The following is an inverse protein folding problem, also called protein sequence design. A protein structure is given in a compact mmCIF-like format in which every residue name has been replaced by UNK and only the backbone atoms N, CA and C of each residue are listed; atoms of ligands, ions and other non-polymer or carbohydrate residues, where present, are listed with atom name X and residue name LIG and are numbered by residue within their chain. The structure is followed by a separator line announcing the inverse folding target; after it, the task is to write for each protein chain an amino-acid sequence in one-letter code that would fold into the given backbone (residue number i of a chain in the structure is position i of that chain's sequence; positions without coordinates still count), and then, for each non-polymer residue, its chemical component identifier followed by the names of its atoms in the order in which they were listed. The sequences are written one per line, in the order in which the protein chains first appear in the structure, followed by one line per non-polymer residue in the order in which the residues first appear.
data_IF_276980918869
#
_entry.id   IF_276980918869
#
_cell.length_a   1.000
_cell.length_b   1.000
_cell.length_c   1.000
_cell.angle_alpha   90.00
_cell.angle_beta   90.00
_cell.angle_gamma   90.00
#
_symmetry.space_group_name_H-M   'P 1'
#
loop_
_entity.id
_entity.type
_entity.pdbx_description
1 polymer ?
#
# COMPACT_ATOMS: atom_id res chain seq x y z
N UNK A 1 4.58 -33.29 -0.68
CA UNK A 1 4.26 -32.16 -0.49
C UNK A 1 4.98 -30.66 -0.61
N UNK A 2 4.37 -29.58 -0.63
CA UNK A 2 4.93 -28.30 -0.99
C UNK A 2 5.49 -27.36 0.15
N UNK A 3 6.16 -26.55 -0.30
CA UNK A 3 6.52 -25.50 0.26
C UNK A 3 5.19 -24.23 0.73
N UNK A 4 5.24 -23.22 2.24
CA UNK A 4 4.50 -22.83 1.52
C UNK A 4 4.79 -21.69 2.68
N UNK A 5 4.69 -20.25 2.52
CA UNK A 5 5.38 -19.28 2.43
C UNK A 5 4.73 -18.06 2.99
N UNK A 6 4.97 -17.22 3.89
CA UNK A 6 4.29 -16.25 4.59
C UNK A 6 5.42 -15.15 5.00
N UNK A 7 5.07 -13.71 3.81
CA UNK A 7 6.25 -12.74 3.56
C UNK A 7 5.52 -11.54 4.28
N UNK A 8 6.35 -10.30 4.81
CA UNK A 8 5.97 -9.40 5.09
C UNK A 8 7.25 -8.27 4.50
N UNK A 9 6.75 -8.04 3.63
CA UNK A 9 7.99 -6.42 2.81
C UNK A 9 7.73 -5.11 3.57
N UNK A 10 8.21 -4.78 4.05
CA UNK A 10 8.24 -3.74 5.11
C UNK A 10 9.25 -2.65 4.16
N UNK A 11 9.51 -1.43 4.55
CA UNK A 11 9.99 -0.49 4.23
C UNK A 11 11.82 -0.98 4.44
N UNK A 12 12.22 -1.08 5.64
CA UNK A 12 13.55 -1.38 5.41
C UNK A 12 13.84 -3.07 5.20
N UNK A 13 13.23 -4.08 5.80
CA UNK A 13 13.77 -5.56 6.08
C UNK A 13 12.22 -5.78 5.65
N UNK A 14 12.81 -6.76 4.44
CA UNK A 14 11.51 -8.62 4.00
C UNK A 14 11.56 -9.48 4.90
N UNK A 15 10.70 -9.70 5.64
CA UNK A 15 10.71 -11.04 6.93
C UNK A 15 10.07 -11.81 5.80
N UNK A 16 10.61 -13.41 5.91
CA UNK A 16 9.86 -14.48 5.00
C UNK A 16 10.30 -15.09 6.41
N UNK A 17 8.47 -16.24 6.41
CA UNK A 17 8.78 -17.73 7.12
C UNK A 17 8.41 -18.40 6.46
N UNK A 18 9.11 -19.62 6.01
CA UNK A 18 8.74 -20.79 4.91
C UNK A 18 8.87 -21.62 5.93
N UNK A 19 7.59 -22.85 5.14
CA UNK A 19 7.17 -24.05 5.81
C UNK A 19 7.94 -25.11 5.08
N UNK A 20 8.48 -25.65 4.87
CA UNK A 20 9.27 -26.81 4.44
C UNK A 20 7.79 -28.22 4.49
N UNK A 21 8.43 -29.17 3.37
CA UNK A 21 7.42 -29.96 3.08
C UNK A 21 7.01 -31.04 4.06
N UNK A 22 8.37 -31.12 4.95
CA UNK A 22 8.05 -32.16 6.12
C UNK A 22 8.27 -30.90 7.51
N UNK A 23 7.40 -29.86 7.26
CA UNK A 23 6.98 -29.00 8.21
C UNK A 23 7.56 -28.25 9.17
N UNK A 24 8.73 -28.31 8.92
CA UNK A 24 9.93 -27.06 9.70
C UNK A 24 9.56 -25.92 9.11
N UNK A 25 9.63 -25.44 9.88
CA UNK A 25 9.40 -23.53 9.86
C UNK A 25 10.47 -22.63 10.17
N UNK A 26 11.06 -22.07 9.14
CA UNK A 26 12.51 -21.16 9.10
C UNK A 26 11.90 -19.78 8.38
N UNK A 27 12.80 -18.44 9.62
CA UNK A 27 12.61 -17.61 9.43
C UNK A 27 13.79 -17.09 8.59
N UNK A 28 13.90 -16.57 7.67
CA UNK A 28 14.85 -15.30 6.96
C UNK A 28 14.50 -13.90 6.86
N UNK A 29 15.56 -12.95 7.11
CA UNK A 29 15.64 -11.48 6.96
C UNK A 29 16.14 -10.92 5.73
N UNK A 30 15.81 -10.16 5.19
CA UNK A 30 16.46 -9.83 3.76
C UNK A 30 16.53 -8.01 3.97
N UNK A 31 17.41 -6.92 3.22
CA UNK A 31 16.74 -5.92 3.14
C UNK A 31 15.44 -5.60 1.93
N UNK A 32 15.32 -4.90 2.25
CA UNK A 32 13.46 -4.62 1.34
C UNK A 32 14.44 -4.10 -0.34
N UNK A 33 15.39 -3.45 0.31
CA UNK A 33 16.01 -2.98 -1.35
C UNK A 33 17.17 -3.25 -1.52
N UNK A 34 17.90 -3.83 -1.96
CA UNK A 34 19.24 -4.26 -2.31
C UNK A 34 19.53 -3.85 -3.75
N UNK A 35 19.75 -2.66 -4.16
CA UNK A 35 20.01 -2.75 -5.76
C UNK A 35 21.60 -3.37 -5.86
N UNK A 36 21.35 -4.33 -7.44
CA UNK A 36 22.96 -4.73 -7.29
C UNK A 36 23.08 -6.42 -6.78
N UNK A 37 21.86 -6.63 -5.96
CA UNK A 37 21.57 -8.06 -5.31
C UNK A 37 21.05 -8.86 -5.89
N UNK A 38 19.49 -8.14 -5.63
CA UNK A 38 18.29 -8.75 -6.03
C UNK A 38 17.52 -8.05 -6.54
N UNK A 39 16.66 -8.32 -7.21
CA UNK A 39 15.28 -7.36 -7.79
C UNK A 39 14.17 -6.71 -6.99
N UNK A 40 13.56 -8.82 -6.16
CA UNK A 40 12.57 -8.10 -5.32
C UNK A 40 13.54 -9.02 -3.89
N UNK A 41 12.97 -8.59 -2.62
CA UNK A 41 13.57 -9.51 -1.49
C UNK A 41 12.31 -10.46 -1.33
N UNK A 42 11.12 -10.53 -1.42
CA UNK A 42 10.52 -11.39 -1.45
C UNK A 42 10.72 -12.90 -2.17
N UNK A 43 10.97 -12.49 -3.65
CA UNK A 43 11.19 -13.88 -4.47
C UNK A 43 12.80 -14.41 -3.92
N UNK A 44 13.53 -13.43 -4.12
CA UNK A 44 14.98 -13.72 -3.42
C UNK A 44 15.01 -14.83 -2.33
N UNK A 45 14.00 -14.12 -1.14
CA UNK A 45 13.62 -15.04 0.08
C UNK A 45 13.42 -16.39 -0.37
N UNK A 46 12.52 -16.65 -1.32
CA UNK A 46 11.83 -17.57 -1.77
C UNK A 46 12.74 -18.68 -2.23
N UNK A 47 13.47 -17.86 -3.26
CA UNK A 47 14.56 -18.57 -4.37
C UNK A 47 15.72 -19.27 -3.10
N UNK A 48 16.07 -18.47 -2.18
CA UNK A 48 17.30 -19.27 -0.92
C UNK A 48 16.59 -20.08 -0.69
N UNK A 49 15.39 -20.36 0.22
CA UNK A 49 14.91 -21.59 0.27
C UNK A 49 14.58 -22.53 -0.30
N UNK A 50 14.52 -22.46 -1.97
CA UNK A 50 14.18 -23.54 -2.55
C UNK A 50 15.92 -23.59 -3.05
N UNK A 51 16.66 -23.27 -2.37
CA UNK A 51 18.09 -23.42 -3.37
C UNK A 51 18.04 -23.35 -4.83
N UNK A 52 17.62 -22.40 -4.84
CA UNK A 52 17.64 -22.03 -6.79
C UNK A 52 18.51 -21.41 -7.25
N UNK A 53 18.93 -21.05 -8.63
CA UNK A 53 20.16 -20.94 -9.28
C UNK A 53 20.47 -19.32 -9.25
N UNK A 54 18.81 -19.10 -9.55
CA UNK A 54 18.48 -17.92 -9.97
C UNK A 54 16.89 -17.56 -9.92
N UNK A 55 16.48 -16.49 -9.62
CA UNK A 55 14.71 -15.72 -9.48
C UNK A 55 14.14 -16.19 -10.64
N UNK A 56 15.09 -16.65 -11.90
CA UNK A 56 14.52 -16.57 -13.29
C UNK A 56 14.26 -18.83 -12.97
N UNK A 57 14.70 -18.77 -11.93
CA UNK A 57 14.80 -20.43 -11.90
C UNK A 57 13.77 -21.12 -10.94
N UNK A 58 13.14 -20.68 -10.51
CA UNK A 58 12.31 -21.40 -9.10
C UNK A 58 11.39 -22.26 -9.74
N UNK A 59 11.48 -23.57 -9.63
CA UNK A 59 11.30 -24.75 -9.77
C UNK A 59 9.31 -25.02 -9.76
N UNK A 60 8.52 -24.57 -11.20
CA UNK A 60 6.87 -25.01 -10.75
C UNK A 60 6.72 -26.32 -10.03
N UNK A 61 5.47 -26.27 -9.16
CA UNK A 61 5.23 -27.37 -8.72
C UNK A 61 5.75 -27.76 -7.27
N UNK A 62 6.54 -26.66 -6.77
CA UNK A 62 7.22 -26.82 -5.46
C UNK A 62 6.34 -26.05 -4.59
N UNK A 63 5.87 -24.92 -4.57
CA UNK A 63 5.44 -24.06 -4.03
C UNK A 63 3.66 -24.29 -3.46
N UNK A 64 2.80 -24.27 -2.67
CA UNK A 64 1.79 -24.27 -2.38
C UNK A 64 1.09 -23.35 -2.11
N UNK A 65 1.54 -22.31 -1.03
CA UNK A 65 1.01 -20.76 -1.28
C UNK A 65 1.85 -19.96 -0.99
N UNK A 66 1.86 -18.54 -1.11
CA UNK A 66 2.24 -17.24 -0.79
C UNK A 66 1.68 -16.64 -0.46
N UNK A 67 1.52 -15.94 0.59
CA UNK A 67 0.95 -15.30 1.48
C UNK A 67 1.56 -14.03 1.84
N UNK A 68 1.56 -12.90 1.58
CA UNK A 68 2.08 -11.18 1.31
C UNK A 68 1.39 -10.82 2.29
N UNK A 69 2.16 -10.07 3.33
CA UNK A 69 1.35 -8.41 3.28
C UNK A 69 2.91 -7.37 2.45
N UNK A 70 2.50 -6.11 2.26
CA UNK A 70 3.29 -5.18 1.86
C UNK A 70 3.23 -4.14 1.48
N UNK A 71 4.51 -3.23 1.96
CA UNK A 71 4.08 -1.37 2.36
C UNK A 71 3.97 -0.61 0.80
N UNK A 72 4.11 -1.30 0.10
CA UNK A 72 4.21 -0.44 -1.32
C UNK A 72 3.47 0.58 -1.79
N UNK A 73 1.90 -0.08 -1.63
CA UNK A 73 0.74 1.02 -1.60
C UNK A 73 0.90 2.14 -0.51
N UNK A 74 1.30 2.06 0.90
CA UNK A 74 1.34 2.97 1.97
C UNK A 74 2.38 4.14 1.59
N UNK A 75 3.68 2.89 1.14
CA UNK A 75 4.76 4.59 0.62
C UNK A 75 4.95 5.06 -0.68
N UNK A 76 3.96 4.74 -2.15
CA UNK A 76 3.57 5.07 -2.63
C UNK A 76 2.84 6.39 -2.28
N UNK A 77 1.42 6.17 -1.56
CA UNK A 77 0.72 7.29 -0.87
C UNK A 77 1.29 8.29 0.08
N UNK A 78 1.90 8.19 0.58
CA UNK A 78 3.31 8.85 1.73
C UNK A 78 4.22 9.86 0.68
N UNK A 79 5.08 9.09 -0.47
CA UNK A 79 5.73 9.83 -0.83
C UNK A 79 5.17 9.84 -2.32
N UNK A 80 3.49 10.03 -2.26
CA UNK A 80 3.21 10.69 -3.85
C UNK A 80 3.84 10.14 -4.71
N UNK A 81 3.88 8.94 -5.00
CA UNK A 81 4.55 8.55 -5.95
C UNK A 81 3.48 7.48 -6.83
N UNK A 82 2.00 7.88 -6.82
CA UNK A 82 1.10 6.53 -7.78
C UNK A 82 1.61 7.40 -9.14
N UNK A 83 0.28 6.55 -9.47
CA UNK A 83 0.22 6.70 -11.44
C UNK A 83 -0.67 8.17 -11.52
N UNK A 84 -0.08 9.05 -12.37
CA UNK A 84 -1.02 9.77 -13.28
C UNK A 84 -2.31 9.88 -13.29
N UNK A 85 -2.87 10.14 -13.10
CA UNK A 85 -4.97 10.04 -12.54
C UNK A 85 -5.75 11.10 -12.86
N UNK A 86 -6.92 10.93 -13.87
CA UNK A 86 -7.75 11.86 -14.21
C UNK A 86 -9.14 11.68 -13.78
N UNK A 87 -9.77 12.27 -13.22
CA UNK A 87 -10.84 12.39 -12.42
C UNK A 87 -11.88 12.54 -13.77
N UNK A 88 -13.12 11.91 -13.53
CA UNK A 88 -14.07 12.44 -14.45
C UNK A 88 -15.51 12.36 -13.59
N UNK A 89 -15.95 13.34 -13.55
CA UNK A 89 -16.97 13.67 -12.60
C UNK A 89 -18.34 14.72 -13.10
N UNK A 90 -19.19 14.60 -12.36
CA UNK A 90 -20.88 15.32 -12.90
C UNK A 90 -20.21 17.06 -13.09
N UNK A 91 -20.79 17.35 -14.25
CA UNK A 91 -21.38 18.91 -14.09
C UNK A 91 -21.39 19.74 -13.53
N UNK A 92 -20.44 20.93 -12.53
CA UNK A 92 -20.91 21.42 -11.27
C UNK A 92 -20.07 20.84 -10.05
N UNK A 93 -19.70 19.44 -10.41
CA UNK A 93 -19.08 18.97 -9.18
C UNK A 93 -17.28 19.21 -9.20
N UNK A 94 -16.63 19.65 -10.43
CA UNK A 94 -15.11 20.13 -10.47
C UNK A 94 -14.90 19.70 -9.62
N UNK A 95 -14.75 20.38 -8.24
CA UNK A 95 -14.15 20.99 -6.79
C UNK A 95 -14.97 20.44 -5.86
N UNK A 96 -15.14 19.56 -6.19
CA UNK A 96 -15.98 18.75 -4.93
C UNK A 96 -15.00 17.91 -3.72
N UNK A 97 -14.07 17.11 -4.20
CA UNK A 97 -13.30 16.71 -3.79
C UNK A 97 -12.19 17.52 -3.07
N UNK A 98 -11.93 18.14 -4.06
CA UNK A 98 -10.95 19.54 -3.52
C UNK A 98 -11.23 20.40 -2.04
N UNK A 99 -12.58 21.19 -2.18
CA UNK A 99 -13.46 21.07 -1.15
C UNK A 99 -13.54 20.11 0.34
N UNK A 100 -14.14 19.07 -0.07
CA UNK A 100 -14.59 18.06 0.63
C UNK A 100 -15.27 18.22 1.51
N UNK A 101 -15.49 18.01 3.34
CA UNK A 101 -16.13 18.38 3.98
C UNK A 101 -16.31 20.36 4.82
N UNK A 102 -14.89 21.05 3.96
CA UNK A 102 -14.62 22.26 4.76
C UNK A 102 -14.27 22.07 6.17
N UNK A 103 -14.25 21.00 6.65
CA UNK A 103 -13.18 20.99 8.14
C UNK A 103 -12.11 21.48 8.10
N UNK A 104 -11.55 22.01 8.84
CA UNK A 104 -10.54 22.51 9.73
C UNK A 104 -9.57 22.08 10.67
N UNK A 105 -8.43 21.40 10.30
CA UNK A 105 -7.88 20.57 11.06
C UNK A 105 -6.94 22.08 12.32
N UNK A 106 -6.39 22.54 11.62
CA UNK A 106 -6.43 24.04 12.75
C UNK A 106 -7.38 24.91 12.18
N UNK A 107 -8.36 25.04 12.91
CA UNK A 107 -9.20 26.03 13.29
C UNK A 107 -9.11 27.42 13.54
N UNK A 108 -7.79 27.52 14.22
CA UNK A 108 -6.90 29.15 14.07
C UNK A 108 -5.87 29.07 12.73
N UNK A 109 -5.49 28.09 12.90
CA UNK A 109 -4.69 28.54 11.20
C UNK A 109 -4.74 29.93 10.66
N UNK A 110 -4.00 30.91 10.12
CA UNK A 110 -4.28 32.18 9.49
C UNK A 110 -4.35 31.64 8.19
N UNK A 111 -2.98 31.07 8.16
CA UNK A 111 -2.97 30.12 6.39
C UNK A 111 -3.59 28.87 6.22
N UNK A 112 -4.36 28.41 5.69
CA UNK A 112 -4.92 27.71 5.27
C UNK A 112 -4.70 26.62 3.91
N UNK A 113 -3.27 25.11 4.29
CA UNK A 113 -2.65 24.44 3.48
C UNK A 113 -3.70 23.40 3.19
N UNK A 114 -4.16 24.02 1.97
CA UNK A 114 -5.30 22.42 1.45
C UNK A 114 -4.80 20.93 1.17
N UNK A 115 -4.43 19.78 1.23
CA UNK A 115 -4.30 18.99 0.81
C UNK A 115 -3.62 18.95 -0.40
N UNK A 116 -2.47 18.13 -0.88
CA UNK A 116 -2.43 18.16 -2.20
C UNK A 116 -3.26 16.66 -2.91
N UNK A 117 -3.90 17.23 -3.84
CA UNK A 117 -4.73 15.92 -4.79
C UNK A 117 -4.08 14.96 -5.33
N UNK A 118 -4.86 13.60 -5.42
CA UNK A 118 -3.88 12.26 -6.35
C UNK A 118 -3.89 12.57 -7.66
N UNK A 119 -5.12 13.27 -7.88
CA UNK A 119 -5.65 13.78 -9.23
C UNK A 119 -4.98 14.57 -9.87
N UNK A 120 -4.23 14.35 -11.40
CA UNK A 120 -3.55 16.05 -12.15
C UNK A 120 -4.50 16.48 -12.54
N UNK A 121 -5.67 16.23 -13.06
CA UNK A 121 -6.65 16.55 -14.31
C UNK A 121 -8.26 16.72 -13.71
N UNK A 122 -9.46 17.32 -13.90
CA UNK A 122 -10.64 16.97 -13.44
C UNK A 122 -11.50 16.84 -14.93
N UNK A 123 -11.92 16.05 -15.24
CA UNK A 123 -13.41 16.83 -16.10
C UNK A 123 -14.44 16.78 -15.98
N UNK A 124 -15.29 17.74 -16.03
CA UNK A 124 -16.87 17.57 -15.91
C UNK A 124 -17.60 17.05 -17.01
N UNK A 125 -18.26 16.07 -16.83
CA UNK A 125 -18.94 15.37 -17.67
C UNK A 125 -20.69 15.91 -18.07
N UNK A 126 -20.89 15.98 -18.83
CA UNK A 126 -22.28 16.50 -18.89
C UNK A 126 -23.39 15.08 -18.94
N UNK A 127 -23.55 15.49 -17.33
CA UNK A 127 -24.60 14.42 -16.85
C UNK A 127 -25.48 14.11 -16.41
N UNK A 128 -26.63 14.09 -15.61
CA UNK A 128 -27.19 13.83 -14.09
C UNK A 128 -28.12 12.73 -14.20
N UNK A 129 -28.06 12.09 -12.94
CA UNK A 129 -29.45 11.46 -12.45
C UNK A 129 -29.82 11.71 -10.93
N UNK A 130 -30.85 12.08 -10.76
CA UNK A 130 -32.18 12.67 -9.49
C UNK A 130 -31.54 11.62 -8.38
N UNK A 131 -31.68 11.94 -7.41
CA UNK A 131 -32.17 10.76 -6.32
C UNK A 131 -33.12 9.61 -6.28
N UNK A 132 -34.02 10.22 -7.38
CA UNK A 132 -35.23 9.03 -7.15
C UNK A 132 -34.51 8.13 -8.79
N UNK A 133 -33.89 8.00 -9.22
CA UNK A 133 -33.44 7.59 -10.62
C UNK A 133 -33.35 8.46 -11.73
N UNK A 134 -34.64 9.91 -11.67
CA UNK A 134 -34.40 10.11 -12.77
C UNK A 134 -33.46 11.16 -13.62
N UNK A 135 -33.23 11.05 -14.97
CA UNK A 135 -32.44 11.32 -15.73
C UNK A 135 -32.57 12.77 -16.33
N UNK A 136 -31.74 13.81 -15.26
CA UNK A 136 -32.25 15.58 -15.31
C UNK A 136 -31.64 15.51 -16.81
N UNK A 137 -30.00 14.91 -17.14
CA UNK A 137 -29.28 15.55 -18.28
C UNK A 137 -28.55 14.10 -18.27
N UNK A 138 -29.36 13.55 -19.91
CA UNK A 138 -28.62 12.37 -20.51
C UNK A 138 -27.41 12.50 -20.70
N UNK A 139 -26.46 11.19 -20.21
CA UNK A 139 -24.82 11.22 -20.40
C UNK A 139 -24.41 11.61 -21.95
N UNK A 140 -23.85 12.80 -22.02
CA UNK A 140 -23.14 13.02 -23.47
C UNK A 140 -21.71 11.93 -23.34
N UNK A 141 -22.05 10.91 -24.03
CA UNK A 141 -20.98 9.75 -23.80
C UNK A 141 -19.85 10.32 -24.94
N UNK A 142 -20.16 10.71 -25.95
CA UNK A 142 -19.06 12.04 -27.48
C UNK A 142 -18.22 12.88 -26.34
N UNK A 143 -18.75 13.43 -25.51
CA UNK A 143 -18.23 14.60 -24.98
C UNK A 143 -16.94 13.80 -23.50
N UNK A 144 -17.51 12.83 -23.46
CA UNK A 144 -16.48 12.23 -22.20
C UNK A 144 -15.85 11.28 -22.85
N UNK A 145 -15.82 10.85 -23.88
CA UNK A 145 -15.03 10.06 -25.20
C UNK A 145 -14.11 10.69 -25.46
N UNK A 146 -14.13 12.16 -26.01
CA UNK A 146 -13.43 13.64 -26.35
C UNK A 146 -12.27 13.46 -25.35
N UNK A 147 -12.65 13.92 -24.03
CA UNK A 147 -11.77 14.49 -22.90
C UNK A 147 -11.21 12.90 -22.18
N UNK A 148 -11.45 11.72 -22.63
CA UNK A 148 -10.80 10.69 -22.25
C UNK A 148 -9.66 10.28 -23.08
N UNK A 149 -10.03 10.51 -24.57
CA UNK A 149 -9.34 10.78 -25.61
C UNK A 149 -8.11 11.63 -25.25
N UNK A 150 -8.41 12.56 -24.98
CA UNK A 150 -7.62 14.17 -24.75
C UNK A 150 -6.19 13.86 -23.40
N UNK A 151 -6.88 13.01 -22.49
CA UNK A 151 -6.32 12.58 -20.73
C UNK A 151 -5.15 11.60 -21.45
N UNK A 152 -5.79 10.35 -22.25
CA UNK A 152 -4.76 9.19 -22.88
C UNK A 152 -3.66 9.87 -23.95
N UNK A 153 -4.00 10.97 -24.72
CA UNK A 153 -2.70 11.14 -25.38
C UNK A 153 -1.79 11.95 -24.73
N UNK A 154 -2.67 12.49 -23.72
CA UNK A 154 -1.17 13.90 -22.52
C UNK A 154 -0.83 12.65 -21.63
N UNK A 155 -0.66 11.14 -21.87
CA UNK A 155 -0.14 10.28 -21.23
C UNK A 155 -0.53 9.52 -19.83
N UNK A 156 -1.82 10.13 -19.47
CA UNK A 156 -2.80 9.17 -18.51
C UNK A 156 -3.01 8.04 -18.88
N UNK A 157 -2.81 7.11 -17.78
CA UNK A 157 -3.57 6.14 -17.96
C UNK A 157 -4.54 5.57 -17.15
N UNK A 158 -4.58 6.34 -15.66
CA UNK A 158 -5.24 5.99 -14.55
C UNK A 158 -6.44 6.87 -14.88
N UNK A 159 -7.44 6.38 -14.44
CA UNK A 159 -8.92 7.27 -14.34
C UNK A 159 -9.52 6.78 -13.31
N UNK A 160 -10.21 7.90 -12.46
CA UNK A 160 -11.47 7.67 -11.56
C UNK A 160 -12.72 8.30 -11.91
N UNK A 161 -13.91 7.11 -12.00
CA UNK A 161 -15.02 8.46 -12.20
C UNK A 161 -16.19 7.76 -11.45
N UNK A 162 -16.04 9.11 -11.03
CA UNK A 162 -17.02 9.13 -9.63
C UNK A 162 -18.11 10.49 -10.40
N UNK A 163 -19.75 9.84 -10.45
CA UNK A 163 -21.24 10.92 -10.79
C UNK A 163 -22.20 10.49 -9.44
N UNK A 164 -22.68 11.53 -9.62
CA UNK A 164 -23.88 12.37 -8.24
C UNK A 164 -24.69 10.77 -8.81
N UNK A 165 -25.60 10.44 -7.13
CA UNK A 165 -26.05 8.93 -7.39
C UNK A 165 -25.57 7.53 -7.93
N UNK A 166 -24.36 8.07 -8.44
CA UNK A 166 -24.16 6.73 -9.17
C UNK A 166 -23.65 5.06 -8.35
N UNK A 167 -23.75 5.57 -6.54
CA UNK A 167 -23.81 4.37 -5.43
C UNK A 167 -25.25 3.88 -5.99
N UNK A 168 -26.09 4.36 -6.86
CA UNK A 168 -27.25 3.53 -6.72
C UNK A 168 -27.58 3.40 -8.48
N UNK A 169 -27.87 4.67 -9.17
CA UNK A 169 -27.95 4.25 -10.32
C UNK A 169 -26.55 5.26 -11.01
N UNK A 170 -25.82 3.25 -11.46
CA UNK A 170 -24.61 3.21 -12.36
C UNK A 170 -24.67 3.02 -13.52
N UNK A 171 -25.82 3.02 -14.43
CA UNK A 171 -25.29 3.34 -15.91
C UNK A 171 -24.56 3.93 -16.62
N UNK A 172 -24.47 5.05 -16.20
CA UNK A 172 -23.42 6.35 -16.82
C UNK A 172 -22.18 6.28 -16.64
N UNK A 173 -22.08 6.05 -15.59
CA UNK A 173 -20.70 5.78 -14.67
C UNK A 173 -20.40 4.53 -15.36
N UNK A 174 -20.96 3.33 -15.86
CA UNK A 174 -20.91 2.08 -16.61
C UNK A 174 -20.43 2.11 -18.11
N UNK A 175 -21.02 3.09 -18.86
CA UNK A 175 -20.99 3.70 -20.12
C UNK A 175 -19.80 3.98 -20.21
N UNK A 176 -19.23 5.09 -19.33
CA UNK A 176 -18.14 5.53 -19.49
C UNK A 176 -16.91 5.07 -19.17
N UNK A 177 -16.96 4.23 -18.48
CA UNK A 177 -16.02 3.11 -17.86
C UNK A 177 -16.19 2.03 -19.09
N UNK A 178 -16.66 1.61 -20.30
CA UNK A 178 -16.17 0.71 -20.94
C UNK A 178 -15.74 1.48 -21.88
N UNK A 179 -16.06 2.79 -22.18
CA UNK A 179 -15.40 3.65 -23.16
C UNK A 179 -14.17 4.21 -23.10
N UNK A 180 -13.44 4.25 -21.54
CA UNK A 180 -12.05 4.26 -21.46
C UNK A 180 -11.37 3.18 -21.27
N UNK A 181 -12.09 1.94 -20.97
CA UNK A 181 -11.11 0.61 -21.28
C UNK A 181 -10.57 0.61 -22.78
N UNK A 182 -11.80 0.81 -23.54
CA UNK A 182 -11.99 0.76 -25.37
C UNK A 182 -10.88 1.89 -25.57
N UNK A 183 -10.25 2.87 -25.15
CA UNK A 183 -9.38 4.06 -25.60
C UNK A 183 -7.96 3.44 -25.10
N UNK A 184 -8.27 2.90 -23.84
CA UNK A 184 -7.01 1.82 -23.72
C UNK A 184 -6.01 2.39 -22.22
N UNK A 185 -7.51 3.08 -21.51
CA UNK A 185 -6.75 3.17 -20.02
C UNK A 185 -6.61 1.55 -19.70
N UNK A 186 -5.14 1.74 -18.87
CA UNK A 186 -5.05 0.97 -18.02
C UNK A 186 -5.49 0.25 -16.58
N UNK A 187 -6.15 1.33 -16.13
CA UNK A 187 -6.57 1.07 -14.51
C UNK A 187 -8.22 2.20 -14.74
N UNK A 188 -8.77 1.64 -14.64
CA UNK A 188 -10.62 2.61 -14.75
C UNK A 188 -11.11 2.17 -13.24
N UNK A 189 -11.09 3.22 -12.47
CA UNK A 189 -11.85 2.69 -11.21
C UNK A 189 -13.56 3.60 -10.97
N UNK A 190 -14.37 2.68 -10.98
CA UNK A 190 -15.41 3.30 -10.92
C UNK A 190 -16.01 3.56 -9.65
N UNK A 191 -16.75 4.29 -9.73
CA UNK A 191 -17.12 4.92 -7.88
C UNK A 191 -18.21 4.16 -7.44
N UNK A 192 -18.80 3.21 -8.25
CA UNK A 192 -19.99 2.11 -7.64
C UNK A 192 -19.65 1.00 -6.99
N UNK A 193 -18.23 0.55 -8.45
CA UNK A 193 -17.87 -0.73 -7.99
C UNK A 193 -16.57 -0.73 -6.87
N UNK A 194 -15.98 0.90 -6.68
CA UNK A 194 -14.95 0.88 -5.77
C UNK A 194 -15.53 1.28 -4.09
N UNK A 195 -16.57 1.69 -4.07
CA UNK A 195 -16.92 2.28 -2.74
C UNK A 195 -18.60 2.99 -2.86
N UNK A 196 -20.01 1.66 -2.95
CA UNK A 196 -20.81 1.92 -3.37
C UNK A 196 -21.78 2.54 -2.19
N UNK A 197 -21.35 3.59 -1.67
CA UNK A 197 -22.11 3.56 -0.39
C UNK A 197 -22.35 5.70 -0.57
N UNK A 198 -23.52 6.13 -0.12
CA UNK A 198 -24.11 7.26 -0.65
C UNK A 198 -23.59 8.89 -0.60
N UNK A 199 -22.02 8.89 -0.12
CA UNK A 199 -21.71 10.36 0.06
C UNK A 199 -20.81 10.51 -0.93
N UNK A 200 -20.77 11.42 -1.80
CA UNK A 200 -19.58 12.02 -3.14
C UNK A 200 -18.35 11.80 -2.63
N UNK A 201 -17.96 12.65 -1.40
CA UNK A 201 -16.44 12.96 -0.92
C UNK A 201 -16.13 11.74 -0.64
N UNK A 202 -16.64 11.04 0.49
CA UNK A 202 -15.63 9.94 0.87
C UNK A 202 -15.70 9.02 -0.46
N UNK A 203 -16.74 8.34 -0.61
CA UNK A 203 -17.09 7.36 -2.05
C UNK A 203 -15.96 8.10 -3.25
N UNK A 204 -15.68 9.25 -3.68
CA UNK A 204 -14.67 9.75 -4.99
C UNK A 204 -12.88 10.19 -4.42
N UNK A 205 -13.09 10.25 -3.46
CA UNK A 205 -11.79 10.09 -2.45
C UNK A 205 -11.34 8.80 -2.63
N UNK A 206 -12.13 7.64 -2.22
CA UNK A 206 -11.57 6.66 -2.30
C UNK A 206 -11.50 5.76 -3.88
N UNK A 207 -12.15 6.09 -4.20
CA UNK A 207 -12.26 5.91 -6.22
C UNK A 207 -11.05 6.77 -6.57
N UNK A 208 -10.50 7.09 -6.14
CA UNK A 208 -9.54 8.22 -7.00
C UNK A 208 -8.12 7.65 -6.14
N UNK A 209 -8.06 6.67 -4.60
CA UNK A 209 -6.99 6.26 -4.26
C UNK A 209 -6.87 5.46 -5.21
N UNK A 210 -7.85 4.50 -5.14
CA UNK A 210 -7.97 3.29 -6.02
C UNK A 210 -7.27 3.67 -7.12
N UNK A 211 -7.67 4.06 -8.39
CA UNK A 211 -7.13 4.40 -8.83
C UNK A 211 -5.91 4.99 -9.57
N UNK A 212 -5.16 5.90 -8.00
CA UNK A 212 -4.02 6.26 -7.73
C UNK A 212 -2.75 4.90 -7.89
N UNK A 213 -3.24 4.03 -6.84
CA UNK A 213 -2.76 3.09 -6.25
C UNK A 213 -2.90 1.84 -7.03
N UNK A 214 -3.38 1.19 -7.69
CA UNK A 214 -3.86 -0.21 -8.38
C UNK A 214 -2.81 -0.49 -9.32
N UNK A 215 -2.24 0.65 -9.86
CA UNK A 215 -1.36 0.29 -10.94
C UNK A 215 0.08 -0.12 -10.89
N UNK A 216 0.40 0.87 -9.37
CA UNK A 216 1.77 0.59 -8.63
C UNK A 216 1.74 -1.25 -8.23
N UNK A 217 0.49 -1.26 -7.67
CA UNK A 217 0.00 -2.53 -6.98
C UNK A 217 0.39 -3.78 -8.07
N UNK A 218 -0.38 -3.94 -8.84
CA UNK A 218 -0.74 -4.92 -10.25
C UNK A 218 0.72 -4.94 -11.01
N UNK A 219 1.52 -3.72 -11.35
CA UNK A 219 2.83 -4.21 -11.51
C UNK A 219 3.81 -4.62 -10.36
N UNK A 220 3.55 -4.98 -9.48
CA UNK A 220 4.73 -5.64 -8.45
C UNK A 220 3.93 -7.14 -8.24
N UNK A 221 2.29 -7.31 -8.30
CA UNK A 221 1.97 -8.38 -8.38
C UNK A 221 2.19 -9.21 -9.26
N UNK A 222 2.15 -8.29 -10.57
CA UNK A 222 2.53 -9.05 -11.64
C UNK A 222 4.02 -9.79 -11.78
N UNK A 223 5.19 -9.06 -11.22
CA UNK A 223 6.39 -8.92 -10.92
C UNK A 223 7.15 -10.65 -10.19
N UNK A 224 6.14 -10.45 -8.86
CA UNK A 224 5.97 -11.72 -8.44
C UNK A 224 5.28 -12.85 -8.12
N UNK A 225 4.48 -12.45 -9.32
CA UNK A 225 3.23 -13.89 -10.03
C UNK A 225 4.05 -14.29 -11.04
N UNK A 226 4.79 -13.62 -12.12
CA UNK A 226 5.91 -14.24 -12.71
C UNK A 226 6.84 -14.76 -12.67
N UNK A 227 7.63 -14.48 -11.83
CA UNK A 227 8.65 -15.31 -11.18
C UNK A 227 8.02 -16.37 -10.05
N UNK A 228 7.21 -16.15 -9.36
CA UNK A 228 7.00 -17.75 -8.86
C UNK A 228 6.15 -18.36 -9.61
N UNK A 229 5.60 -18.23 -10.81
CA UNK A 229 4.60 -19.40 -11.64
C UNK A 229 3.17 -19.41 -10.91
N UNK A 230 2.91 -18.12 -10.63
CA UNK A 230 1.53 -17.56 -10.11
C UNK A 230 0.75 -17.20 -11.14
N UNK A 231 -0.47 -17.19 -11.64
CA UNK A 231 -1.41 -16.86 -12.34
C UNK A 231 -2.22 -17.91 -13.10
N UNK A 232 -2.87 -17.76 -14.32
CA UNK A 232 -3.84 -18.51 -15.37
C UNK A 232 -3.17 -19.46 -15.61
N UNK A 233 -2.91 -20.71 -14.68
CA UNK A 233 -2.29 -22.28 -15.35
C UNK A 233 -1.34 -22.52 -14.27
N UNK A 234 -0.78 -21.84 -12.93
CA UNK A 234 0.20 -21.68 -12.66
C UNK A 234 -0.53 -22.49 -10.88
N UNK A 235 0.52 -23.49 -10.32
CA UNK A 235 -0.36 -24.16 -9.28
C UNK A 235 0.01 -23.33 -7.67
N UNK A 236 0.72 -22.31 -7.97
CA UNK A 236 1.57 -21.79 -6.59
C UNK A 236 -0.03 -20.36 -6.36
N UNK A 237 -0.35 -20.47 -4.89
CA UNK A 237 -1.84 -19.67 -4.60
C UNK A 237 -0.96 -18.40 -4.14
N UNK A 238 -0.55 -17.81 -4.56
CA UNK A 238 -0.40 -16.16 -4.20
C UNK A 238 -1.58 -15.52 -4.04
N UNK A 239 -1.86 -14.96 -2.34
CA UNK A 239 -2.71 -13.89 -1.79
C UNK A 239 -2.07 -13.19 -0.97
N UNK A 240 -2.70 -11.57 -0.81
CA UNK A 240 -1.97 -10.87 -0.21
C UNK A 240 -3.25 -9.99 0.84
N UNK A 241 -2.04 -10.04 2.00
CA UNK A 241 -2.68 -9.14 3.40
C UNK A 241 -3.59 -8.17 3.04
N UNK A 242 -5.24 -7.63 2.68
CA UNK A 242 -5.81 -6.49 2.92
C UNK A 242 -5.78 -6.01 4.25
N UNK A 243 -5.83 -4.38 4.17
CA UNK A 243 -6.16 -3.97 5.49
C UNK A 243 -6.80 -3.71 6.78
N UNK A 244 -7.84 -4.82 5.99
CA UNK A 244 -9.09 -5.14 7.12
C UNK A 244 -8.53 -6.34 7.94
N UNK A 245 -7.13 -6.61 7.73
CA UNK A 245 -6.50 -7.93 7.94
C UNK A 245 -6.69 -9.77 7.44
N UNK A 246 -8.52 -9.19 6.41
CA UNK A 246 -7.79 -10.36 5.48
C UNK A 246 -7.03 -11.06 4.46
N UNK A 247 -7.14 -11.92 3.97
CA UNK A 247 -6.18 -12.33 2.79
C UNK A 247 -6.87 -12.30 1.40
N UNK A 248 -6.84 -12.35 0.43
CA UNK A 248 -6.68 -12.04 -0.66
C UNK A 248 -6.22 -12.42 -1.92
N UNK A 249 -7.22 -12.51 -3.11
CA UNK A 249 -6.26 -13.61 -4.35
C UNK A 249 -5.14 -12.44 -4.60
N UNK A 250 -4.70 -12.46 -5.46
CA UNK A 250 -3.90 -11.43 -6.31
C UNK A 250 -4.46 -11.02 -7.17
N UNK A 251 -4.88 -11.20 -8.08
CA UNK A 251 -6.11 -10.96 -8.90
C UNK A 251 -7.31 -9.51 -8.28
N UNK A 252 -7.24 -9.86 -7.14
CA UNK A 252 -8.23 -9.50 -6.26
C UNK A 252 -7.83 -8.22 -5.67
N UNK A 253 -6.84 -8.15 -5.39
CA UNK A 253 -5.85 -7.05 -4.83
C UNK A 253 -5.85 -5.84 -5.58
N UNK A 254 -6.87 -4.88 -4.78
CA UNK A 254 -7.13 -3.95 -5.26
C UNK A 254 -6.38 -2.12 -4.23
N UNK A 255 -6.12 -1.21 -5.09
CA UNK A 255 -5.28 -0.05 -4.46
C UNK A 255 -5.89 0.83 -2.99
N UNK A 256 -7.22 0.15 -2.44
CA UNK A 256 -7.98 0.85 -1.61
C UNK A 256 -7.40 0.06 -0.68
N UNK A 257 -7.33 -1.57 -1.11
CA UNK A 257 -7.42 -2.27 0.27
C UNK A 257 -5.79 -2.70 0.50
N UNK A 258 -5.34 -2.04 0.04
CA UNK A 258 -3.75 -2.36 0.59
C UNK A 258 -2.71 -1.34 1.41
N UNK A 259 -3.82 -0.65 1.84
CA UNK A 259 -3.16 0.60 2.50
C UNK A 259 -3.10 -0.12 4.09
N UNK A 260 -1.71 0.12 4.63
CA UNK A 260 -1.24 -0.39 6.11
C UNK A 260 -1.68 -2.16 6.10
N UNK A 261 -1.39 -3.17 4.88
CA UNK A 261 -1.46 -4.05 5.09
C UNK A 261 -0.84 -5.13 6.08
N UNK A 262 0.42 -4.85 5.46
CA UNK A 262 1.48 -5.48 6.50
C UNK A 262 1.62 -5.24 8.35
N UNK A 263 1.02 -4.13 8.68
CA UNK A 263 0.69 -3.75 10.14
C UNK A 263 -0.76 -4.54 10.61
N UNK A 264 -1.62 -4.79 9.83
CA UNK A 264 -2.57 -5.47 9.87
C UNK A 264 -2.22 -6.90 9.90
N UNK A 265 -1.83 -7.36 9.25
CA UNK A 265 -1.00 -9.07 9.35
C UNK A 265 -0.77 -9.01 10.64
N UNK A 266 0.35 -7.96 11.70
CA UNK A 266 0.88 -8.06 12.71
C UNK A 266 0.06 -7.63 13.67
N UNK A 267 -1.22 -6.99 13.68
CA UNK A 267 -2.37 -7.07 14.73
C UNK A 267 -3.00 -8.58 14.87
N UNK A 268 -3.34 -8.68 13.31
CA UNK A 268 -4.07 -10.32 13.73
C UNK A 268 -3.03 -11.50 14.20
N UNK A 269 -1.64 -11.18 13.80
CA UNK A 269 -0.44 -12.11 14.98
C UNK A 269 -0.71 -11.90 16.21
N UNK A 270 -0.25 -11.02 16.47
CA UNK A 270 -0.27 -10.66 17.87
C UNK A 270 -1.62 -10.57 18.35
N UNK A 271 -3.37 -10.69 18.12
CA UNK A 271 -4.02 -10.81 18.88
C UNK A 271 -3.84 -12.46 19.16
N UNK A 272 -3.65 -13.07 17.64
CA UNK A 272 -3.91 -14.74 17.98
C UNK A 272 -2.99 -15.27 18.92
N UNK A 273 -1.65 -14.75 18.84
CA UNK A 273 -1.09 -15.20 19.87
C UNK A 273 -1.00 -15.01 21.23
N UNK A 274 -1.43 -13.70 21.52
CA UNK A 274 -1.73 -13.24 23.24
C UNK A 274 -2.55 -13.87 23.37
N UNK A 275 -3.86 -14.41 22.37
CA UNK A 275 -5.09 -15.17 23.18
C UNK A 275 -4.63 -16.56 23.52
N UNK A 276 -3.49 -17.19 22.70
CA UNK A 276 -3.05 -18.29 22.72
C UNK A 276 -2.67 -18.39 24.14
N UNK A 277 -1.70 -17.10 25.04
CA UNK A 277 -0.83 -17.04 26.26
C UNK A 277 -2.18 -16.44 27.25
N UNK A 278 -3.57 -16.47 27.09
CA UNK A 278 -4.38 -16.23 27.81
C UNK A 278 -4.97 -14.28 28.03
N UNK A 279 -4.29 -13.66 26.75
CA UNK A 279 -4.38 -12.41 27.30
C UNK A 279 -5.59 -12.09 25.69
N UNK A 280 -6.81 -11.06 26.34
CA UNK A 280 -7.82 -10.57 25.50
C UNK A 280 -7.91 -9.22 25.11
N UNK A 281 -6.60 -8.76 25.98
CA UNK A 281 -6.68 -7.32 25.89
C UNK A 281 -5.03 -7.19 26.05
N UNK A 282 -4.89 -6.26 24.48
CA UNK A 282 -3.48 -5.99 24.39
C UNK A 282 -3.28 -4.50 23.77
N UNK A 283 -1.70 -3.88 23.70
CA UNK A 283 -1.81 -2.81 22.73
C UNK A 283 -0.82 -3.27 22.34
N UNK A 284 -0.67 -3.66 21.05
CA UNK A 284 0.43 -3.56 20.25
C UNK A 284 1.09 -2.33 19.63
N UNK A 285 2.54 -2.81 19.67
CA UNK A 285 3.56 -1.68 19.49
C UNK A 285 4.41 -2.11 18.57
N UNK A 286 4.47 -2.12 17.25
CA UNK A 286 5.30 -2.53 16.14
C UNK A 286 6.31 -1.56 15.48
N UNK A 287 7.69 -1.67 15.95
CA UNK A 287 8.40 -0.45 15.83
C UNK A 287 9.39 -1.27 14.53
N UNK A 288 9.40 -0.34 13.41
CA UNK A 288 10.21 -0.69 11.85
C UNK A 288 11.39 0.15 11.93
N UNK A 289 11.76 0.12 10.81
CA UNK A 289 13.06 1.05 10.27
C UNK A 289 12.41 2.67 10.13
N UNK A 290 11.27 2.51 9.31
CA UNK A 290 10.67 3.59 8.67
C UNK A 290 9.34 4.38 10.41
N UNK A 291 8.72 3.64 10.46
CA UNK A 291 7.43 3.86 11.41
C UNK A 291 7.05 3.31 12.43
N UNK A 292 6.53 3.63 13.17
CA UNK A 292 5.70 2.45 14.84
C UNK A 292 4.45 2.82 14.26
N UNK A 293 3.56 1.33 14.28
CA UNK A 293 2.58 1.20 14.44
C UNK A 293 1.79 1.01 15.91
N UNK A 294 0.89 1.68 16.07
CA UNK A 294 0.27 1.02 17.57
C UNK A 294 -1.15 0.54 17.71
N UNK A 295 -1.71 -0.49 18.02
CA UNK A 295 -3.04 -1.28 17.81
C UNK A 295 -3.12 -1.79 19.07
N UNK A 296 -4.49 -1.65 19.54
CA UNK A 296 -5.27 -1.96 20.54
C UNK A 296 -6.13 -2.96 20.63
N UNK A 297 -6.21 -4.37 21.24
CA UNK A 297 -7.45 -4.53 20.85
C UNK A 297 -8.11 -5.35 22.44
N UNK A 298 -9.31 -5.17 22.88
CA UNK A 298 -9.87 -5.72 23.94
C UNK A 298 -11.27 -6.46 23.22
N UNK A 299 -11.30 -7.83 23.04
CA UNK A 299 -12.08 -8.53 22.93
C UNK A 299 -12.39 -8.60 21.42
N UNK A 300 -12.36 -7.43 20.49
CA UNK A 300 -12.81 -7.71 19.71
C UNK A 300 -11.71 -6.67 18.37
N UNK A 301 -11.42 -6.85 17.04
CA UNK A 301 -10.93 -6.38 16.33
C UNK A 301 -11.53 -4.90 15.77
N UNK A 302 -10.79 -3.38 16.77
CA UNK A 302 -11.59 -2.31 16.17
C UNK A 302 -11.18 -2.07 14.58
N UNK A 303 -11.73 -1.27 14.02
CA UNK A 303 -11.94 -1.13 12.46
C UNK A 303 -12.22 0.61 12.68
N UNK A 304 -12.12 1.04 11.45
CA UNK A 304 -12.25 2.15 10.85
C UNK A 304 -13.01 1.81 9.40
N UNK A 305 -13.82 2.93 9.58
CA UNK A 305 -14.36 2.76 7.92
C UNK A 305 -14.24 4.08 7.25
N UNK A 306 -14.08 5.23 7.48
CA UNK A 306 -13.36 6.56 7.04
C UNK A 306 -12.22 6.97 8.09
N UNK A 307 -10.98 7.12 7.44
CA UNK A 307 -10.01 7.59 8.07
C UNK A 307 -9.30 8.46 7.15
N UNK A 308 -7.45 8.84 7.43
CA UNK A 308 -7.38 9.78 6.73
C UNK A 308 -5.67 9.06 6.50
N UNK A 309 -5.46 8.66 5.70
CA UNK A 309 -4.14 8.45 5.34
C UNK A 309 -3.06 9.50 4.61
N UNK A 310 -1.70 10.10 4.87
CA UNK A 310 -1.29 10.84 4.05
C UNK A 310 -1.82 12.54 3.71
N UNK A 311 -2.70 12.85 4.73
CA UNK A 311 -3.83 13.75 4.31
C UNK A 311 -5.25 13.32 2.82
N UNK A 312 -4.95 12.04 2.69
CA UNK A 312 -5.94 11.88 1.93
C UNK A 312 -6.87 10.96 2.55
N UNK A 313 -8.44 11.27 2.52
CA UNK A 313 -9.77 10.89 2.97
C UNK A 313 -9.71 9.55 2.11
N UNK A 314 -10.17 8.06 2.46
CA UNK A 314 -10.54 6.85 2.48
C UNK A 314 -11.89 6.64 3.27
N UNK A 315 -12.87 5.83 2.42
CA UNK A 315 -13.67 4.52 2.94
C UNK A 315 -13.62 3.11 2.83
N UNK A 316 -12.70 3.22 2.99
CA UNK A 316 -12.49 1.39 3.28
C UNK A 316 -12.54 0.87 4.67
N UNK A 317 -12.96 -0.13 4.90
CA UNK A 317 -12.96 -1.25 6.16
C UNK A 317 -11.27 -1.64 6.35
N UNK A 318 -11.10 -1.15 7.42
CA UNK A 318 -9.15 -0.93 7.56
C UNK A 318 -9.32 -1.21 9.44
N UNK A 319 -8.26 -2.22 9.71
CA UNK A 319 -8.40 -2.31 11.26
C UNK A 319 -7.46 -0.60 11.81
N UNK A 320 -7.88 -0.45 12.95
CA UNK A 320 -7.40 0.79 13.66
C UNK A 320 -6.16 0.60 14.03
N UNK A 321 -5.24 1.59 13.43
CA UNK A 321 -3.93 1.40 13.31
C UNK A 321 -3.41 2.97 13.71
N UNK A 322 -2.78 2.82 14.45
CA UNK A 322 -1.72 4.49 14.46
C UNK A 322 -0.95 4.40 14.42
N UNK A 323 -0.43 4.75 13.10
CA UNK A 323 1.25 5.00 12.65
C UNK A 323 1.87 6.60 13.13
N UNK A 324 3.10 6.33 13.35
CA UNK A 324 3.95 7.55 13.63
C UNK A 324 4.76 7.03 12.95
N UNK A 325 5.15 8.24 12.60
CA UNK A 325 6.41 8.17 11.44
C UNK A 325 8.06 8.50 11.88
N UNK A 326 8.27 7.45 12.83
CA UNK A 326 9.32 7.13 13.86
C UNK A 326 9.54 5.73 13.94
N UNK A 327 11.02 5.48 13.80
CA UNK A 327 11.47 4.11 13.59
C UNK A 327 13.20 4.10 13.64
N UNK A 328 13.93 2.72 13.60
CA UNK A 328 15.44 2.91 13.42
C UNK A 328 15.86 3.66 12.61
N UNK A 329 15.23 3.86 11.42
CA UNK A 329 16.34 4.28 10.47
C UNK A 329 16.03 6.15 10.55
N UNK A 330 15.10 6.68 11.29
CA UNK A 330 14.51 7.92 11.40
C UNK A 330 15.86 8.44 11.86
N UNK A 331 16.01 9.93 11.16
CA UNK A 331 17.19 10.35 11.12
C UNK A 331 17.44 11.33 12.16
N UNK A 332 18.45 11.60 12.67
CA UNK A 332 19.12 11.92 13.92
C UNK A 332 19.99 13.46 13.34
N UNK A 333 19.10 14.27 13.68
CA UNK A 333 19.78 16.00 12.93
C UNK A 333 19.53 16.98 14.20
N UNK A 334 21.17 17.93 14.40
CA UNK A 334 20.81 18.63 15.00
C UNK A 334 20.71 20.30 14.54
N UNK A 335 20.03 20.77 14.55
CA UNK A 335 18.95 22.19 13.79
C UNK A 335 20.07 23.47 14.20
N UNK A 336 20.94 22.95 15.26
CA UNK A 336 21.76 24.37 15.80
C UNK A 336 20.92 24.90 17.43
N UNK A 337 20.28 24.11 17.65
CA UNK A 337 19.25 24.03 18.84
C UNK A 337 19.30 23.26 19.74
N UNK A 338 18.38 22.26 18.71
CA UNK A 338 18.20 20.68 19.50
C UNK A 338 18.23 19.54 18.85
N UNK A 339 18.41 18.60 18.96
CA UNK A 339 18.13 17.21 18.43
C UNK A 339 16.76 16.75 17.80
N UNK A 340 16.68 16.33 16.47
CA UNK A 340 15.59 16.31 15.90
C UNK A 340 15.69 14.50 15.57
N UNK A 341 14.75 14.04 15.55
CA UNK A 341 14.58 12.71 14.90
C UNK A 341 13.34 12.44 14.31
N UNK A 342 13.51 12.02 13.35
CA UNK A 342 12.62 12.09 11.67
C UNK A 342 11.99 13.49 11.61
N UNK A 343 10.96 13.34 10.69
CA UNK A 343 9.87 12.69 10.19
C UNK A 343 11.04 12.04 8.97
N UNK A 344 11.92 12.78 8.57
CA UNK A 344 12.91 11.47 7.45
C UNK A 344 13.08 9.97 7.59
N UNK A 345 13.03 9.54 7.43
CA UNK A 345 13.99 7.98 7.29
C UNK A 345 15.10 7.67 6.34
N UNK A 346 15.93 6.85 6.72
CA UNK A 346 17.42 6.17 6.21
C UNK A 346 16.96 5.03 5.22
N UNK A 347 15.62 4.28 5.29
CA UNK A 347 15.05 3.53 4.78
C UNK A 347 15.93 2.21 4.98
N UNK A 348 15.93 1.49 3.78
CA UNK A 348 17.15 -0.22 3.71
C UNK A 348 18.10 0.76 3.01
N UNK A 349 18.42 1.75 2.25
CA UNK A 349 19.68 2.16 1.12
C UNK A 349 19.41 3.60 1.02
N UNK A 350 20.39 3.87 1.27
CA UNK A 350 21.28 3.81 2.03
C UNK A 350 21.19 2.97 3.53
N UNK A 351 20.35 3.34 4.18
CA UNK A 351 19.96 2.49 5.31
C UNK A 351 21.06 3.82 6.49
N UNK A 352 20.76 3.18 7.77
CA UNK A 352 21.37 3.28 8.67
C UNK A 352 22.95 3.72 8.53
N UNK A 353 23.95 4.84 9.06
CA UNK A 353 25.42 4.38 8.83
C UNK A 353 25.71 3.10 9.13
N UNK A 354 25.59 2.40 10.27
CA UNK A 354 25.85 1.12 10.41
C UNK A 354 25.64 -0.12 8.92
N UNK A 355 24.44 0.70 8.33
CA UNK A 355 24.62 -0.64 7.41
C UNK A 355 25.40 -0.74 6.44
N UNK A 356 26.65 0.22 6.51
CA UNK A 356 27.89 -0.10 5.56
C UNK A 356 27.98 0.64 4.52
N UNK A 357 26.70 1.23 4.09
CA UNK A 357 26.37 1.98 2.88
C UNK A 357 26.87 3.65 2.79
N UNK A 358 27.05 3.98 3.88
CA UNK A 358 27.54 5.38 4.06
C UNK A 358 26.30 6.39 4.20
N UNK A 359 25.08 5.82 5.08
CA UNK A 359 24.16 6.39 5.25
C UNK A 359 24.20 7.52 6.29
N UNK A 360 23.21 7.89 6.62
CA UNK A 360 23.02 9.30 7.80
C UNK A 360 23.26 8.49 9.44
N UNK A 361 23.46 9.43 10.04
CA UNK A 361 23.46 9.22 11.54
C UNK A 361 21.37 8.90 11.98
N UNK A 362 20.97 7.92 12.32
CA UNK A 362 19.94 7.12 12.98
C UNK A 362 19.45 6.96 13.98
N UNK A 363 18.28 6.20 14.39
CA UNK A 363 18.43 5.90 15.68
C UNK A 363 19.07 4.27 15.88
N UNK A 364 18.78 3.59 14.87
CA UNK A 364 19.64 2.51 14.80
C UNK A 364 21.25 2.81 15.02
N UNK A 365 22.25 3.41 14.46
CA UNK A 365 23.39 3.57 15.07
C UNK A 365 23.52 4.15 16.45
N UNK A 366 22.43 4.95 16.88
CA UNK A 366 22.75 4.91 18.77
C UNK A 366 22.44 3.80 19.30
N UNK A 367 21.47 3.16 18.87
CA UNK A 367 21.20 1.44 19.68
C UNK A 367 22.67 1.00 19.39
N UNK A 368 23.56 0.80 18.50
CA UNK A 368 24.43 0.00 17.95
C UNK A 368 25.74 0.83 19.36
N UNK A 369 25.58 1.70 19.27
CA UNK A 369 26.79 2.31 19.87
C UNK A 369 26.46 2.53 21.60
N UNK A 370 25.30 2.50 22.01
CA UNK A 370 24.92 1.77 23.62
C UNK A 370 24.86 0.38 23.84
N UNK A 371 24.74 -0.14 22.95
CA UNK A 371 25.19 -1.61 22.81
C UNK A 371 23.73 -2.47 23.22
N UNK A 372 22.66 -1.84 22.72
CA UNK A 372 21.43 -2.31 22.91
C UNK A 372 20.81 -3.13 21.78
N UNK A 373 21.52 -2.77 20.53
CA UNK A 373 21.71 -3.91 18.88
C UNK A 373 23.23 -4.20 19.19
N UNK A 374 23.13 -5.64 19.44
CA UNK A 374 24.67 -6.18 19.61
C UNK A 374 24.68 -7.03 17.74
N UNK A 375 25.84 -6.68 17.17
CA UNK A 375 26.17 -6.83 15.75
C UNK A 375 25.95 -8.21 15.85
N UNK A 376 26.20 -9.35 16.56
CA UNK A 376 26.82 -10.25 16.75
C UNK A 376 25.08 -11.44 16.11
N UNK A 377 24.01 -10.72 16.98
CA UNK A 377 22.75 -11.51 17.02
C UNK A 377 21.72 -10.57 15.83
N UNK A 378 22.57 -9.91 15.08
CA UNK A 378 21.61 -9.09 13.62
C UNK A 378 21.77 -10.12 12.40
N UNK A 379 21.35 -9.64 11.74
CA UNK A 379 21.14 -10.66 10.71
C UNK A 379 22.18 -9.87 9.37
N UNK A 380 23.59 -10.81 8.99
CA UNK A 380 24.32 -10.70 8.29
C UNK A 380 23.94 -10.71 6.90
N UNK A 381 23.34 -9.59 6.85
CA UNK A 381 22.92 -9.08 5.33
C UNK A 381 23.63 -7.53 4.61
N UNK A 382 24.19 -7.49 4.97
CA UNK A 382 25.36 -5.99 4.87
C UNK A 382 26.66 -6.51 3.82
N UNK A 383 27.01 -5.52 3.87
CA UNK A 383 28.19 -4.98 3.11
C UNK A 383 27.74 -5.33 1.33
N UNK A 384 29.02 -5.89 0.19
CA UNK A 384 28.74 -5.37 -1.20
C UNK A 384 28.41 -7.16 -1.66
N UNK A 385 28.61 -7.89 -0.41
CA UNK A 385 28.01 -9.90 -0.48
C UNK A 385 26.94 -9.87 0.18
N UNK A 386 26.14 -8.62 0.94
CA UNK A 386 25.02 -9.41 1.89
C UNK A 386 25.13 -10.36 2.39
N UNK A 387 26.25 -10.00 3.34
CA UNK A 387 26.77 -11.39 3.80
C UNK A 387 27.52 -11.00 5.19
N UNK A 388 27.56 -9.61 5.64
CA UNK A 388 28.12 -8.68 6.90
C UNK A 388 27.41 -8.54 7.70
N UNK A 389 27.65 -8.79 8.82
CA UNK A 389 27.07 -7.88 10.09
C UNK A 389 27.37 -6.17 9.90
N UNK A 390 26.28 -6.02 11.26
CA UNK A 390 26.72 -4.08 10.72
C UNK A 390 27.95 -4.21 11.51
N UNK A 391 28.55 -2.03 11.02
CA UNK A 391 29.84 -2.19 11.62
C UNK A 391 30.07 -2.21 13.00
#
# INVERSE_FOLDING_TARGET
MLWDFWIDRGGTFTDVVARAPDGTITPMKLLSENPGVYADAAVEGIRRFLEAPSEDAIPAGMIGAVKMGTTVATNALLERKGDRTLLLTTRGFRDALRIGHQARPDIFAKEIIKPDMLFERVVEVDERVMIDGTVETPLDLAGAETALREAFDAGIRAVAIVFMHAYRYTDHESQVAEKAREIGFTQVSVSHEVSPLMKLIGRGDTTVVDAYLSPILSRYVDQVASKLGAGAGGDTRLMFMQSSGGLTAADQFRGKDAILSGPAGGVVGAVETSKMAGFDKIIGFDMGGTSTDVTHYAGAYERTFETQVAGVRMRAPMMQIHTVAAGGGSICKFDGAKYRVGPESAGADPGPACYRRGGPLTVTDCNVMLGKLQPRFFPAVFGPQADQPLD
#
